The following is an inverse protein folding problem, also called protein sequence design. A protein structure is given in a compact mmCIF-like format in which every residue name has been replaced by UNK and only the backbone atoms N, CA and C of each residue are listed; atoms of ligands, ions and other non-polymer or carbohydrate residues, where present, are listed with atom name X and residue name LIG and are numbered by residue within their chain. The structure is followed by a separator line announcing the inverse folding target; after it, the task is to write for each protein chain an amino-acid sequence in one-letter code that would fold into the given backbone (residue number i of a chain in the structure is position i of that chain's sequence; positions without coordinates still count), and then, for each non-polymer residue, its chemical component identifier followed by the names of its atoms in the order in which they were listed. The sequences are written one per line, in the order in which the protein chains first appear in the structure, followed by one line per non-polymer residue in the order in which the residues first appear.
data_IF_612594938079
#
_entry.id   IF_612594938079
#
_cell.length_a   1.000
_cell.length_b   1.000
_cell.length_c   1.000
_cell.angle_alpha   90.00
_cell.angle_beta   90.00
_cell.angle_gamma   90.00
#
_symmetry.space_group_name_H-M   'P 1'
#
loop_
_entity.id
_entity.type
_entity.pdbx_description
1 polymer ?
#
# COMPACT_ATOMS: atom_id res chain seq x y z
N UNK A 1 15.52 24.44 -15.03
CA UNK A 1 14.35 24.50 -15.73
C UNK A 1 13.91 22.87 -15.47
N UNK A 2 12.98 22.57 -14.59
CA UNK A 2 12.48 20.76 -14.31
C UNK A 2 11.48 21.46 -14.65
N UNK A 3 10.26 20.52 -16.05
CA UNK A 3 9.25 20.77 -16.61
C UNK A 3 8.31 20.94 -15.36
N UNK A 4 7.46 21.74 -15.11
CA UNK A 4 6.41 21.85 -13.87
C UNK A 4 5.19 20.90 -14.29
N UNK A 5 4.99 19.54 -14.74
CA UNK A 5 3.54 19.32 -14.83
C UNK A 5 2.97 17.73 -14.82
N UNK A 6 4.05 17.30 -14.47
CA UNK A 6 4.21 15.84 -14.15
C UNK A 6 3.32 15.75 -12.88
N UNK A 7 2.44 15.92 -12.44
CA UNK A 7 1.49 15.79 -11.04
C UNK A 7 1.05 14.65 -10.80
N UNK A 8 2.23 13.80 -10.57
CA UNK A 8 1.26 12.47 -10.25
C UNK A 8 0.13 12.12 -9.45
N UNK A 9 0.01 11.09 -9.83
CA UNK A 9 -1.40 10.86 -9.27
C UNK A 9 -1.68 11.03 -7.35
N UNK A 10 -2.44 11.12 -7.05
CA UNK A 10 -2.61 10.73 -5.07
C UNK A 10 -3.56 10.16 -4.95
N UNK A 11 -3.02 8.66 -5.39
CA UNK A 11 -4.21 7.19 -5.09
C UNK A 11 -4.46 7.40 -3.81
N UNK A 12 -3.64 8.07 -2.41
CA UNK A 12 -3.84 7.71 -1.23
C UNK A 12 -4.73 8.94 -0.48
N UNK A 13 -5.13 10.12 -1.14
CA UNK A 13 -5.75 11.05 -0.72
C UNK A 13 -5.40 11.88 0.07
N UNK A 14 -3.85 11.80 -0.27
CA UNK A 14 -3.21 13.01 0.84
C UNK A 14 -3.27 14.21 0.67
N UNK A 15 -3.70 14.81 -0.08
CA UNK A 15 -4.00 16.11 -0.80
C UNK A 15 -5.39 16.62 0.38
N UNK A 16 -6.46 15.92 0.04
CA UNK A 16 -7.34 15.71 0.41
C UNK A 16 -7.82 15.74 2.10
N UNK A 17 -6.50 14.71 2.85
CA UNK A 17 -6.54 15.25 4.26
C UNK A 17 -5.48 16.31 4.46
N UNK A 18 -4.27 16.81 3.71
CA UNK A 18 -3.87 18.08 4.41
C UNK A 18 -4.82 18.94 4.15
N UNK A 19 -5.87 19.45 3.04
CA UNK A 19 -6.40 20.12 3.07
C UNK A 19 -7.70 20.28 4.41
N UNK A 20 -8.02 19.01 5.04
CA UNK A 20 -8.96 19.09 5.97
C UNK A 20 -8.23 19.00 6.80
N UNK A 21 -7.15 18.84 7.46
CA UNK A 21 -6.71 19.33 8.49
C UNK A 21 -5.84 20.94 8.64
N UNK A 22 -5.71 20.89 7.18
CA UNK A 22 -4.91 23.20 7.31
C UNK A 22 -6.45 23.63 7.94
N UNK A 23 -7.99 22.97 7.40
CA UNK A 23 -9.22 23.75 7.74
C UNK A 23 -9.47 23.44 9.51
N UNK A 24 -8.48 22.59 10.30
CA UNK A 24 -8.80 22.45 11.61
C UNK A 24 -8.86 24.04 12.51
N UNK A 25 -9.37 24.28 13.30
CA UNK A 25 -9.07 25.83 13.87
C UNK A 25 -8.73 25.88 15.08
N UNK A 26 -7.83 24.59 15.93
CA UNK A 26 -7.38 24.60 16.46
C UNK A 26 -5.76 24.78 16.02
N UNK A 27 -5.20 25.01 14.58
CA UNK A 27 -4.62 25.10 13.99
C UNK A 27 -4.18 26.87 14.29
N UNK A 28 -5.07 27.54 14.28
CA UNK A 28 -5.20 29.36 14.34
C UNK A 28 -5.77 29.27 15.94
N UNK A 29 -5.29 29.39 16.97
CA UNK A 29 -5.87 29.62 18.52
C UNK A 29 -5.44 31.33 18.20
N UNK A 30 -6.61 32.01 18.89
CA UNK A 30 -7.12 33.34 19.06
C UNK A 30 -5.69 33.80 19.95
N UNK A 31 -5.18 35.03 19.33
CA UNK A 31 -4.32 36.28 19.62
C UNK A 31 -4.12 35.99 21.69
N UNK A 32 -5.53 35.95 22.47
CA UNK A 32 -5.28 36.09 23.71
C UNK A 32 -4.66 34.66 24.13
N UNK A 33 -4.43 34.03 23.37
CA UNK A 33 -3.98 32.05 23.75
C UNK A 33 -2.39 31.85 24.12
N UNK A 34 -1.83 33.11 23.33
CA UNK A 34 -0.18 33.07 22.98
C UNK A 34 0.47 32.95 24.15
N UNK A 35 0.12 33.54 25.46
CA UNK A 35 0.68 33.51 27.00
C UNK A 35 0.92 32.65 27.58
N UNK A 36 0.40 31.24 27.25
CA UNK A 36 -0.13 29.85 27.62
C UNK A 36 1.57 29.52 27.30
N UNK A 37 2.96 29.15 28.03
CA UNK A 37 3.87 28.20 28.20
C UNK A 37 4.09 26.86 27.44
N UNK A 38 2.59 26.27 27.11
CA UNK A 38 2.45 25.05 26.77
C UNK A 38 0.87 24.87 25.77
N UNK A 39 1.04 24.32 24.02
CA UNK A 39 -0.14 23.94 23.81
C UNK A 39 -1.20 23.37 23.94
N UNK A 40 -2.38 23.63 23.86
CA UNK A 40 -3.39 23.12 24.62
C UNK A 40 -3.55 21.35 23.36
N UNK A 41 -4.45 20.95 24.18
CA UNK A 41 -4.53 19.35 23.95
C UNK A 41 -4.63 19.19 22.25
N UNK A 42 -5.76 20.07 22.33
CA UNK A 42 -6.36 19.95 20.67
C UNK A 42 -5.42 20.83 19.68
N UNK A 43 -4.64 21.84 20.17
CA UNK A 43 -3.91 22.03 19.06
C UNK A 43 -2.58 21.19 18.91
N UNK A 44 -1.92 20.39 20.04
CA UNK A 44 -0.93 19.55 19.84
C UNK A 44 -1.46 18.34 18.83
N UNK A 45 -2.73 17.91 19.24
CA UNK A 45 -3.10 17.02 18.15
C UNK A 45 -3.13 18.16 17.03
N UNK A 46 -3.82 18.52 16.67
CA UNK A 46 -3.73 19.23 15.04
C UNK A 46 -2.71 19.61 14.54
N UNK A 47 -1.57 19.70 15.27
CA UNK A 47 -0.57 20.28 14.63
C UNK A 47 0.25 18.93 14.18
N UNK A 48 0.06 17.77 15.60
CA UNK A 48 0.89 16.33 14.90
C UNK A 48 0.56 16.05 13.58
N UNK A 49 -1.46 16.33 13.71
CA UNK A 49 -1.88 15.98 12.15
C UNK A 49 -1.26 16.54 11.21
N UNK A 50 -1.20 18.04 11.21
CA UNK A 50 -0.55 18.45 10.09
C UNK A 50 0.46 17.58 9.67
N UNK A 51 1.97 17.58 10.64
CA UNK A 51 3.08 17.45 10.30
C UNK A 51 2.93 15.70 9.71
N UNK A 52 2.39 15.05 10.23
CA UNK A 52 1.91 13.69 9.80
C UNK A 52 1.41 13.70 8.21
N UNK A 53 0.45 14.70 8.17
CA UNK A 53 -0.01 14.43 6.58
C UNK A 53 0.86 15.52 5.72
N UNK A 54 1.66 16.53 5.89
CA UNK A 54 2.98 17.08 5.45
C UNK A 54 4.32 15.96 4.81
N UNK A 55 4.48 15.11 5.98
CA UNK A 55 5.57 14.58 6.14
C UNK A 55 5.04 12.82 5.41
N UNK A 56 3.56 12.41 5.15
CA UNK A 56 3.17 11.52 4.19
C UNK A 56 3.35 12.24 2.55
N UNK A 57 3.19 13.21 2.56
CA UNK A 57 2.84 13.67 0.75
C UNK A 57 4.64 13.98 0.56
N UNK A 58 5.55 14.38 1.27
CA UNK A 58 7.16 14.03 0.77
C UNK A 58 6.94 12.53 1.05
N UNK A 59 6.88 12.01 2.11
CA UNK A 59 7.32 10.03 1.94
C UNK A 59 6.67 9.49 0.22
N UNK A 60 5.76 9.96 -0.23
CA UNK A 60 4.67 9.91 -1.36
C UNK A 60 4.71 10.34 -2.48
N UNK A 61 5.85 11.57 -2.15
CA UNK A 61 5.48 12.60 -3.38
C UNK A 61 4.40 12.40 -3.96
N UNK A 62 3.04 12.94 -2.95
CA UNK A 62 2.04 13.54 -3.48
C UNK A 62 2.65 15.42 -3.87
N UNK A 63 1.57 15.51 -4.65
CA UNK A 63 1.85 17.29 -4.44
C UNK A 63 1.39 18.13 -3.82
N UNK A 64 2.39 18.86 -3.10
CA UNK A 64 1.58 19.75 -2.14
C UNK A 64 0.75 21.27 -2.87
N UNK A 65 -0.08 21.46 -2.90
CA UNK A 65 -0.85 23.22 -2.97
C UNK A 65 0.27 23.81 -2.76
N UNK A 66 0.06 24.72 -4.69
CA UNK A 66 0.95 26.01 -4.45
C UNK A 66 0.80 26.94 -3.54
N UNK A 67 0.09 27.07 -2.60
CA UNK A 67 -0.30 28.04 -1.71
C UNK A 67 0.55 27.64 -0.55
N UNK A 68 1.25 26.53 -0.14
CA UNK A 68 2.05 26.06 0.65
C UNK A 68 3.40 26.05 0.41
N UNK A 69 4.15 26.52 1.51
CA UNK A 69 5.57 26.08 0.80
C UNK A 69 6.41 24.36 1.33
N UNK A 70 4.84 23.72 1.67
CA UNK A 70 5.14 22.28 2.16
C UNK A 70 5.85 22.20 3.21
N UNK A 71 5.82 23.04 4.18
CA UNK A 71 7.01 23.14 5.26
C UNK A 71 5.76 23.35 6.63
N UNK A 72 6.15 22.98 7.93
CA UNK A 72 5.75 22.65 9.10
C UNK A 72 5.76 24.23 9.62
N UNK A 73 4.76 25.03 9.76
CA UNK A 73 4.63 26.17 10.30
C UNK A 73 5.38 26.80 11.51
N UNK A 74 6.48 27.81 11.73
CA UNK A 74 7.60 27.53 12.94
C UNK A 74 6.97 28.06 14.23
N UNK A 75 5.38 28.11 14.18
CA UNK A 75 4.77 28.43 15.71
C UNK A 75 3.92 27.32 16.00
N UNK A 76 3.54 26.40 15.04
CA UNK A 76 2.96 25.06 14.97
C UNK A 76 4.16 24.18 15.39
N UNK A 77 5.67 24.18 15.35
CA UNK A 77 6.41 23.20 15.85
C UNK A 77 6.44 22.58 17.17
N UNK A 78 6.37 23.30 18.23
CA UNK A 78 6.21 23.01 19.48
C UNK A 78 4.86 22.27 20.17
N UNK A 79 3.96 22.39 19.11
CA UNK A 79 2.85 21.97 19.04
C UNK A 79 2.98 20.42 18.39
N UNK A 80 3.37 20.33 17.78
CA UNK A 80 3.84 19.07 16.69
C UNK A 80 4.44 18.32 17.66
N UNK A 81 5.67 18.60 18.22
CA UNK A 81 6.26 18.11 19.00
C UNK A 81 5.70 17.14 19.78
N UNK A 82 5.10 18.55 20.95
CA UNK A 82 4.03 17.40 22.13
C UNK A 82 2.64 16.72 22.28
N UNK A 83 2.58 17.02 20.56
CA UNK A 83 1.33 16.12 19.97
C UNK A 83 2.31 15.04 19.53
N UNK A 84 2.87 14.40 19.12
CA UNK A 84 3.75 13.50 18.15
C UNK A 84 4.01 12.30 19.55
N UNK A 85 4.87 13.66 20.64
CA UNK A 85 5.07 12.35 22.00
C UNK A 85 3.49 11.75 22.36
N UNK A 86 2.53 12.46 22.76
CA UNK A 86 1.43 12.28 23.23
C UNK A 86 0.67 11.09 22.29
N UNK A 87 0.97 11.08 21.03
CA UNK A 87 0.76 10.29 20.29
C UNK A 87 1.20 8.51 20.48
N UNK A 88 2.20 8.85 20.22
CA UNK A 88 3.34 7.77 20.66
C UNK A 88 3.12 6.84 21.94
N UNK A 89 3.19 7.77 23.01
CA UNK A 89 2.52 7.31 24.49
C UNK A 89 1.22 7.13 24.75
N UNK A 90 0.17 7.46 23.96
CA UNK A 90 -1.15 6.77 23.89
C UNK A 90 -1.50 5.81 22.94
N UNK A 91 -0.44 5.71 21.88
CA UNK A 91 -0.29 4.34 21.14
C UNK A 91 0.72 2.92 21.83
N UNK A 92 1.57 3.17 23.16
CA UNK A 92 2.31 2.11 23.74
C UNK A 92 1.33 0.91 23.79
N UNK A 93 -0.02 1.27 24.73
CA UNK A 93 -0.71 0.05 25.00
C UNK A 93 -1.07 -0.69 23.62
N UNK A 94 -1.07 0.48 22.74
CA UNK A 94 -1.82 -0.93 21.28
C UNK A 94 -0.42 -1.19 20.49
N UNK A 95 0.90 -1.34 21.12
CA UNK A 95 1.92 -1.94 20.93
C UNK A 95 2.38 -2.97 21.58
N UNK A 96 1.77 -3.28 23.10
CA UNK A 96 1.92 -4.05 23.86
C UNK A 96 1.71 -5.76 23.10
N UNK A 97 2.47 -6.49 23.09
CA UNK A 97 2.04 -7.77 22.53
C UNK A 97 1.58 -8.55 23.26
N UNK A 98 1.04 -8.32 24.70
CA UNK A 98 -0.08 -9.17 25.10
C UNK A 98 -1.15 -8.58 24.93
N UNK A 99 -1.23 -7.08 25.04
CA UNK A 99 -2.92 -6.26 25.03
C UNK A 99 -3.11 -6.94 23.44
N UNK A 100 -2.27 -6.94 21.94
CA UNK A 100 -2.79 -6.72 21.28
C UNK A 100 -3.00 -8.66 20.78
N UNK A 101 -1.99 -9.10 21.36
CA UNK A 101 -2.70 -10.75 21.45
C UNK A 101 -3.85 -10.92 22.01
N UNK A 102 -4.15 -10.58 23.29
CA UNK A 102 -5.54 -10.44 23.51
C UNK A 102 -6.86 -9.72 22.26
N UNK A 103 -6.42 -9.13 21.91
CA UNK A 103 -7.30 -8.43 20.70
C UNK A 103 -7.16 -8.81 19.74
N UNK A 104 -6.40 -9.76 19.36
CA UNK A 104 -6.66 -10.24 18.40
C UNK A 104 -7.13 -11.56 18.57
N UNK A 105 -6.93 -12.42 19.54
CA UNK A 105 -8.05 -13.33 19.84
C UNK A 105 -9.25 -13.26 19.95
N UNK A 106 -9.63 -12.09 20.55
CA UNK A 106 -11.39 -11.52 20.51
C UNK A 106 -11.69 -11.18 19.01
N UNK A 107 -10.90 -10.81 18.18
CA UNK A 107 -11.43 -10.62 16.62
C UNK A 107 -11.70 -11.88 16.07
N UNK A 108 -13.32 -12.58 16.38
CA UNK A 108 -13.31 -13.67 15.57
C UNK A 108 -12.72 -14.10 14.23
N UNK A 109 -13.27 -13.20 13.43
CA UNK A 109 -13.34 -13.35 12.00
C UNK A 109 -11.77 -12.84 11.23
N UNK A 110 -11.19 -13.19 10.41
CA UNK A 110 -10.24 -12.79 9.68
C UNK A 110 -9.51 -11.33 9.29
N UNK A 111 -11.23 -10.79 8.82
CA UNK A 111 -10.63 -9.28 8.16
C UNK A 111 -10.62 -8.54 9.29
N UNK A 112 -11.36 -8.76 10.53
CA UNK A 112 -11.13 -7.84 11.46
C UNK A 112 -9.35 -7.29 12.40
N UNK A 113 -8.98 -8.82 12.11
CA UNK A 113 -7.57 -9.08 12.55
C UNK A 113 -6.25 -8.18 11.40
N UNK A 114 -7.19 -8.66 10.45
CA UNK A 114 -6.08 -7.82 9.41
C UNK A 114 -6.13 -6.07 9.51
N UNK A 115 -7.65 -5.87 9.50
CA UNK A 115 -8.00 -4.66 9.86
C UNK A 115 -6.71 -3.92 11.34
N UNK A 116 -7.24 -4.46 11.93
CA UNK A 116 -6.40 -4.39 13.47
C UNK A 116 -4.58 -4.07 12.95
N UNK A 117 -3.86 -4.79 12.06
CA UNK A 117 -2.64 -4.77 11.87
C UNK A 117 -2.59 -3.57 10.62
N UNK A 118 -2.98 -3.42 10.12
CA UNK A 118 -3.23 -2.93 8.57
C UNK A 118 -3.29 -1.33 9.50
N UNK A 119 -3.81 -0.98 10.54
CA UNK A 119 -3.77 0.18 11.67
C UNK A 119 -2.82 0.34 12.51
N UNK A 120 -2.17 -0.22 13.27
CA UNK A 120 -0.88 -0.66 13.57
C UNK A 120 0.45 0.13 12.57
N UNK A 121 0.21 -0.75 11.43
CA UNK A 121 1.42 -0.20 10.00
C UNK A 121 1.00 0.93 10.09
N UNK A 122 -0.39 1.24 9.36
CA UNK A 122 -0.78 2.73 9.48
C UNK A 122 -0.70 4.04 10.54
N UNK A 123 -0.51 3.80 11.74
CA UNK A 123 0.13 4.94 12.58
C UNK A 123 1.18 4.95 12.58
N UNK A 124 2.29 3.61 12.30
CA UNK A 124 3.93 4.05 12.54
C UNK A 124 4.15 4.67 11.21
N UNK A 125 3.66 4.71 10.33
CA UNK A 125 3.45 5.44 9.06
C UNK A 125 3.40 6.61 9.58
N UNK A 126 2.13 7.12 10.16
CA UNK A 126 1.62 8.59 10.57
C UNK A 126 2.96 9.01 11.61
N UNK A 127 3.37 8.22 12.49
CA UNK A 127 4.30 8.48 13.26
C UNK A 127 5.82 8.85 12.63
N UNK A 128 6.22 8.24 11.83
CA UNK A 128 7.47 8.45 10.78
C UNK A 128 6.90 9.42 10.02
N UNK A 129 6.04 9.75 9.45
CA UNK A 129 5.78 11.09 8.43
C UNK A 129 5.79 12.64 8.87
N UNK A 130 5.02 12.16 10.58
CA UNK A 130 5.28 13.08 11.33
C UNK A 130 6.49 13.37 11.70
N UNK A 131 7.27 12.71 12.29
CA UNK A 131 8.53 13.02 12.88
C UNK A 131 9.69 13.65 11.32
N UNK A 132 9.49 13.50 10.43
CA UNK A 132 10.10 13.85 9.08
C UNK A 132 10.03 15.31 9.14
N UNK A 133 8.25 15.87 9.04
CA UNK A 133 7.84 16.47 8.37
C UNK A 133 8.43 17.71 9.83
N UNK A 134 8.51 17.68 10.98
CA UNK A 134 9.27 18.48 11.97
C UNK A 134 10.41 18.55 12.16
N UNK A 135 11.22 17.47 11.88
CA UNK A 135 12.87 17.39 11.57
C UNK A 135 13.39 18.18 10.97
N UNK A 136 12.78 18.31 9.38
CA UNK A 136 12.56 19.40 8.52
C UNK A 136 12.59 21.00 8.60
N UNK A 137 11.60 20.97 9.09
CA UNK A 137 11.01 22.01 9.83
C UNK A 137 12.21 22.91 10.81
N UNK A 138 12.55 21.84 11.70
CA UNK A 138 13.70 22.39 13.37
C UNK A 138 15.22 22.71 12.02
N UNK A 139 15.88 21.38 11.11
CA UNK A 139 16.52 21.85 10.32
C UNK A 139 16.69 23.71 10.00
N UNK A 140 15.60 23.64 9.01
CA UNK A 140 15.54 24.85 8.76
C UNK A 140 15.61 26.30 9.53
N UNK A 141 15.43 26.19 10.59
CA UNK A 141 15.75 27.29 11.76
C UNK A 141 16.93 27.10 12.61
N UNK A 142 18.74 26.96 11.63
CA UNK A 142 19.61 26.95 12.01
C UNK A 142 19.51 28.28 13.17
N UNK A 143 18.82 29.26 12.63
CA UNK A 143 19.52 30.50 13.32
C UNK A 143 18.73 30.57 14.67
N UNK A 144 17.48 30.01 15.06
CA UNK A 144 16.70 29.88 16.09
C UNK A 144 17.22 29.86 17.44
N UNK A 145 16.93 30.71 18.55
CA UNK A 145 17.61 30.17 19.57
C UNK A 145 16.98 28.98 20.19
N UNK A 146 15.71 28.99 19.96
CA UNK A 146 15.40 27.93 20.65
C UNK A 146 15.45 26.31 19.94
N UNK A 147 16.53 26.04 18.91
CA UNK A 147 17.16 25.10 18.26
C UNK A 147 17.67 23.99 19.07
N UNK A 148 18.85 24.47 20.09
CA UNK A 148 18.68 23.12 20.60
C UNK A 148 17.92 22.90 21.44
N UNK A 149 16.71 23.10 22.15
CA UNK A 149 16.04 22.58 22.97
C UNK A 149 15.01 21.76 21.48
N UNK A 150 14.47 22.61 21.08
CA UNK A 150 13.99 21.72 19.51
C UNK A 150 14.47 20.69 19.39
N UNK A 151 16.18 20.42 19.01
CA UNK A 151 16.52 18.93 18.69
C UNK A 151 16.36 18.36 20.28
N UNK A 152 16.55 18.59 20.84
CA UNK A 152 16.92 17.75 22.59
C UNK A 152 15.41 16.86 22.32
N UNK A 153 13.99 17.55 22.62
CA UNK A 153 12.98 17.47 22.51
C UNK A 153 12.40 16.13 21.19
N UNK A 154 13.65 16.49 19.95
CA UNK A 154 13.07 15.73 18.29
C UNK A 154 14.00 14.63 19.15
N UNK A 155 15.23 14.51 19.77
CA UNK A 155 16.41 13.29 19.87
C UNK A 155 15.36 12.07 21.24
N UNK A 156 14.18 12.96 22.17
CA UNK A 156 13.70 11.80 22.82
C UNK A 156 12.36 11.39 22.05
N UNK A 157 11.75 12.26 20.91
CA UNK A 157 11.00 11.40 20.00
C UNK A 157 11.35 10.25 19.46
N UNK A 158 13.06 10.51 18.87
CA UNK A 158 13.26 9.14 18.11
C UNK A 158 13.81 8.31 19.07
N UNK A 159 13.91 8.44 20.47
CA UNK A 159 13.76 7.57 21.41
C UNK A 159 12.55 6.88 21.49
N UNK A 160 11.90 7.41 21.68
CA UNK A 160 10.44 6.88 22.06
C UNK A 160 9.77 5.70 20.02
N UNK A 161 10.37 6.32 19.21
CA UNK A 161 10.09 5.53 18.00
C UNK A 161 10.69 4.43 18.34
N UNK A 162 11.84 4.43 18.60
CA UNK A 162 12.87 3.22 18.31
C UNK A 162 12.77 2.04 19.87
N UNK A 163 11.81 2.74 20.72
CA UNK A 163 11.16 1.46 21.45
C UNK A 163 10.04 1.12 21.18
N UNK A 164 9.14 1.82 20.24
CA UNK A 164 7.88 1.25 19.59
C UNK A 164 8.16 0.15 18.69
N UNK A 165 9.46 0.41 18.07
CA UNK A 165 9.91 -0.25 16.58
C UNK A 165 10.20 -1.77 17.30
N UNK A 166 11.23 -1.88 18.71
CA UNK A 166 11.44 -2.89 19.57
C UNK A 166 10.69 -3.45 19.76
N UNK A 167 9.62 -3.00 19.97
CA UNK A 167 8.52 -3.88 20.38
C UNK A 167 7.39 -4.36 19.05
N UNK A 168 7.31 -3.60 18.04
CA UNK A 168 6.77 -4.44 16.73
C UNK A 168 7.61 -5.73 16.40
N UNK A 169 9.13 -5.32 16.32
CA UNK A 169 9.75 -6.09 16.12
C UNK A 169 9.96 -7.59 16.75
N UNK A 170 9.54 -7.43 18.15
CA UNK A 170 9.08 -8.60 19.16
C UNK A 170 9.01 -9.96 17.95
N UNK A 171 9.43 -11.21 18.74
CA UNK A 171 8.91 -12.11 17.48
C UNK A 171 6.97 -12.61 17.55
N UNK A 172 6.36 -12.67 18.68
CA UNK A 172 5.37 -12.35 18.41
C UNK A 172 3.98 -11.57 17.93
N UNK A 173 4.95 -10.14 18.15
CA UNK A 173 4.35 -9.11 17.38
C UNK A 173 4.51 -9.20 15.82
N UNK A 174 5.35 -9.65 15.34
CA UNK A 174 5.92 -10.08 14.01
C UNK A 174 5.26 -11.09 13.20
N UNK A 175 5.22 -11.91 14.42
CA UNK A 175 3.97 -12.92 13.04
C UNK A 175 2.63 -12.60 13.13
N UNK A 176 1.94 -11.95 14.00
CA UNK A 176 1.35 -10.88 13.48
C UNK A 176 1.28 -9.91 12.27
N UNK A 177 2.49 -9.23 12.49
CA UNK A 177 1.99 -8.14 11.24
C UNK A 177 2.76 -8.95 10.09
N UNK A 178 3.55 -10.44 10.24
CA UNK A 178 3.51 -10.73 8.75
C UNK A 178 2.54 -11.54 8.10
N UNK A 179 0.63 -10.95 8.86
CA UNK A 179 -0.21 -11.82 8.33
C UNK A 179 -0.63 -10.70 7.29
N UNK A 180 -0.49 -9.75 7.33
CA UNK A 180 -0.64 -8.68 6.30
C UNK A 180 0.28 -8.35 5.02
N UNK A 181 1.82 -9.57 4.87
CA UNK A 181 2.76 -9.43 4.25
C UNK A 181 2.64 -10.08 2.75
N UNK A 182 1.29 -11.10 3.28
CA UNK A 182 1.03 -11.76 1.71
C UNK A 182 -0.43 -10.84 1.17
N UNK A 183 -0.53 -9.69 1.80
CA UNK A 183 -1.70 -8.77 0.99
C UNK A 183 -0.86 -7.54 -0.09
N UNK A 184 -1.37 -7.48 -1.20
CA UNK A 184 -0.90 -5.95 -2.22
C UNK A 184 -0.85 -4.90 -1.34
N UNK A 185 -0.93 -4.54 0.22
CA UNK A 185 -1.26 -3.67 1.00
C UNK A 185 0.17 -3.29 1.29
N UNK A 186 1.22 -3.51 1.30
CA UNK A 186 2.94 -3.40 2.01
C UNK A 186 3.38 -2.88 0.58
N UNK A 187 3.17 -4.00 -0.42
CA UNK A 187 4.70 -3.53 -1.77
C UNK A 187 3.36 -2.39 -2.77
N UNK A 188 2.02 -2.19 -1.99
CA UNK A 188 1.71 -0.66 -2.29
C UNK A 188 2.01 0.14 -2.48
N UNK A 189 2.01 0.59 -0.91
CA UNK A 189 2.90 1.43 -0.25
C UNK A 189 4.16 1.07 -0.89
N UNK A 190 5.08 0.37 -0.52
CA UNK A 190 6.34 0.70 -1.27
C UNK A 190 6.53 0.94 -2.33
N UNK A 191 5.84 0.85 -3.52
CA UNK A 191 6.09 1.26 -4.96
C UNK A 191 5.44 3.11 -4.70
N UNK A 192 4.52 3.33 -3.77
CA UNK A 192 4.25 4.95 -3.58
C UNK A 192 5.46 5.79 -3.28
N UNK A 193 6.57 5.36 -2.51
CA UNK A 193 7.83 5.75 -2.04
C UNK A 193 8.48 6.66 -3.25
N UNK A 194 9.13 7.85 -2.78
CA UNK A 194 9.74 8.84 -3.75
C UNK A 194 11.11 8.63 -2.96
N UNK A 195 12.27 9.36 -3.53
CA UNK A 195 13.65 9.95 -3.14
C UNK A 195 14.04 9.20 -2.37
N UNK A 196 14.67 9.14 -1.38
CA UNK A 196 15.64 8.76 -0.06
C UNK A 196 14.47 7.62 0.23
N UNK A 197 13.10 7.60 0.53
CA UNK A 197 12.59 6.98 1.27
C UNK A 197 12.11 5.65 0.20
N UNK A 198 12.20 5.84 -1.17
CA UNK A 198 12.34 4.73 -1.98
C UNK A 198 14.10 3.73 -1.73
N UNK A 199 14.82 4.57 -1.30
CA UNK A 199 15.89 3.89 -1.35
C UNK A 199 16.87 3.44 0.35
N UNK A 200 15.85 3.93 0.85
CA UNK A 200 16.14 3.08 2.38
C UNK A 200 15.04 3.73 2.78
N UNK A 201 13.62 2.66 2.45
CA UNK A 201 12.28 2.82 3.54
C UNK A 201 12.64 2.08 4.56
N UNK A 202 11.68 3.00 5.84
CA UNK A 202 11.16 2.17 6.90
C UNK A 202 11.37 0.91 6.62
N UNK A 203 11.63 -0.04 7.92
CA UNK A 203 11.89 -0.98 8.06
C UNK A 203 10.55 -2.15 7.50
N UNK A 204 9.54 -2.00 8.40
CA UNK A 204 8.04 -2.26 8.37
C UNK A 204 7.62 -2.07 6.69
N UNK A 205 8.18 -1.09 5.71
CA UNK A 205 8.07 -1.17 4.32
C UNK A 205 9.57 -2.07 3.68
N UNK A 206 10.61 -2.23 3.95
CA UNK A 206 11.90 -2.38 3.18
C UNK A 206 11.82 -3.90 2.72
N UNK A 207 10.61 -4.80 3.42
CA UNK A 207 10.33 -6.13 2.65
C UNK A 207 10.96 -7.30 3.86
N UNK A 208 11.07 -6.92 5.31
CA UNK A 208 11.29 -7.01 6.52
C UNK A 208 10.29 -8.66 6.68
N UNK A 209 9.05 -7.34 7.03
CA UNK A 209 7.52 -8.24 7.15
C UNK A 209 7.48 -9.73 6.05
N UNK A 210 7.79 -9.43 4.46
CA UNK A 210 7.11 -10.27 3.67
C UNK A 210 8.69 -11.79 3.94
N UNK A 211 10.19 -11.58 3.80
CA UNK A 211 10.86 -12.21 4.66
C UNK A 211 10.54 -12.92 5.87
N UNK A 212 10.33 -12.39 7.00
CA UNK A 212 9.72 -13.20 8.22
C UNK A 212 8.01 -14.08 7.67
N UNK A 213 7.32 -13.16 7.13
CA UNK A 213 5.86 -14.48 6.69
C UNK A 213 6.79 -15.87 5.65
N UNK A 214 7.40 -15.13 4.85
CA UNK A 214 8.29 -16.11 3.83
C UNK A 214 8.72 -17.72 4.99
N UNK A 215 9.49 -17.29 6.07
CA UNK A 215 10.22 -18.02 6.84
C UNK A 215 8.84 -18.77 7.77
N UNK A 216 8.29 -17.70 8.55
CA UNK A 216 6.87 -18.74 9.17
C UNK A 216 5.88 -19.59 8.08
N UNK A 217 5.67 -19.54 7.03
CA UNK A 217 5.12 -19.91 6.14
C UNK A 217 5.22 -20.95 5.41
N UNK A 218 6.56 -21.16 4.97
CA UNK A 218 7.32 -21.55 3.96
C UNK A 218 7.96 -22.81 4.74
N UNK A 219 8.23 -23.19 6.30
CA UNK A 219 8.54 -24.18 6.54
C UNK A 219 7.55 -24.98 7.03
N UNK A 220 6.29 -24.40 6.95
CA UNK A 220 4.86 -25.15 7.48
C UNK A 220 4.44 -25.99 6.47
N UNK A 221 4.71 -25.76 5.44
CA UNK A 221 4.49 -26.20 3.50
C UNK A 221 4.88 -28.18 3.74
N UNK A 222 5.80 -27.81 4.19
CA UNK A 222 6.94 -29.29 4.42
C UNK A 222 6.40 -30.27 4.76
N UNK A 223 5.28 -30.13 5.82
CA UNK A 223 4.89 -31.13 6.82
C UNK A 223 3.55 -31.45 7.11
N UNK A 224 2.73 -30.44 6.40
CA UNK A 224 0.98 -30.90 7.16
C UNK A 224 0.25 -30.36 5.42
N UNK A 225 -0.19 -31.82 4.57
CA UNK A 225 -0.55 -31.61 3.22
C UNK A 225 -2.17 -32.42 4.19
N UNK A 226 -3.16 -31.53 4.27
CA UNK A 226 -4.33 -31.70 3.72
C UNK A 226 -4.69 -31.24 2.03
N UNK A 227 -4.87 -32.24 1.70
CA UNK A 227 -5.20 -31.86 -0.03
C UNK A 227 -6.24 -30.75 -0.01
N UNK A 228 -5.77 -29.18 -0.19
CA UNK A 228 -6.36 -28.38 -0.74
C UNK A 228 -5.59 -27.94 -2.10
N UNK A 229 -6.14 -27.60 -3.31
CA UNK A 229 -5.41 -27.14 -4.42
C UNK A 229 -4.38 -26.00 -4.45
N UNK A 230 -3.44 -25.77 -5.29
CA UNK A 230 -2.23 -25.03 -4.61
C UNK A 230 -2.99 -24.31 -6.11
N UNK A 231 -2.89 -22.94 -5.70
CA UNK A 231 -3.03 -21.25 -6.43
C UNK A 231 -1.91 -21.75 -7.30
N UNK A 232 -2.22 -20.51 -9.00
CA UNK A 232 -1.78 -20.84 -10.21
C UNK A 232 -0.01 -20.53 -9.79
N UNK A 233 0.34 -19.22 -8.93
CA UNK A 233 1.58 -18.89 -8.40
C UNK A 233 2.17 -20.32 -7.91
N UNK A 234 1.79 -21.15 -7.16
CA UNK A 234 2.22 -22.08 -6.20
C UNK A 234 2.85 -23.64 -7.02
N UNK A 235 1.83 -23.52 -8.41
CA UNK A 235 2.09 -24.51 -9.19
C UNK A 235 3.64 -24.45 -9.91
N UNK A 236 3.68 -23.10 -10.29
CA UNK A 236 4.97 -22.43 -10.91
C UNK A 236 5.98 -22.62 -10.18
N UNK A 237 6.35 -22.09 -8.85
CA UNK A 237 7.40 -22.73 -7.70
C UNK A 237 8.00 -24.28 -7.70
N UNK A 238 6.61 -24.69 -7.23
CA UNK A 238 6.61 -26.08 -7.41
C UNK A 238 7.52 -27.39 -8.80
N UNK A 239 6.56 -26.93 -10.04
CA UNK A 239 7.12 -27.68 -10.90
C UNK A 239 8.66 -27.27 -11.36
N UNK A 240 9.71 -26.51 -10.66
CA UNK A 240 10.57 -26.09 -11.32
C UNK A 240 11.72 -26.32 -10.68
N UNK A 241 11.69 -27.89 -9.94
CA UNK A 241 13.04 -28.77 -9.87
C UNK A 241 13.60 -29.29 -11.25
N UNK A 242 13.85 -28.60 -11.94
CA UNK A 242 14.61 -28.88 -13.11
C UNK A 242 13.83 -28.13 -14.29
N UNK A 243 13.41 -26.97 -15.01
CA UNK A 243 13.05 -26.35 -15.66
C UNK A 243 12.35 -25.43 -15.85
N UNK A 244 13.36 -23.94 -16.81
CA UNK A 244 12.37 -22.93 -17.16
C UNK A 244 11.72 -21.92 -16.14
N UNK A 245 12.05 -20.92 -15.47
CA UNK A 245 11.24 -19.92 -14.90
C UNK A 245 10.74 -19.08 -15.54
N UNK A 246 9.27 -19.15 -15.74
CA UNK A 246 8.52 -17.94 -16.42
C UNK A 246 8.61 -16.53 -15.52
N UNK A 247 8.59 -15.78 -16.63
CA UNK A 247 8.78 -14.76 -16.66
C UNK A 247 7.82 -14.31 -16.96
N UNK A 248 7.06 -13.20 -15.94
CA UNK A 248 6.00 -12.47 -16.49
C UNK A 248 6.64 -10.88 -17.02
N UNK A 249 6.69 -11.01 -18.57
CA UNK A 249 7.52 -9.74 -19.18
C UNK A 249 5.97 -8.50 -19.40
N UNK A 250 4.84 -8.62 -19.55
CA UNK A 250 3.85 -7.75 -19.86
C UNK A 250 2.65 -8.35 -19.22
N UNK A 251 1.63 -7.15 -18.47
CA UNK A 251 0.46 -6.62 -18.08
C UNK A 251 -0.06 -6.22 -18.89
N UNK A 252 -1.21 -6.57 -19.35
CA UNK A 252 -2.00 -5.96 -19.96
C UNK A 252 -3.50 -5.55 -19.41
N UNK A 253 -4.32 -4.42 -19.36
CA UNK A 253 -5.58 -4.14 -19.01
C UNK A 253 -6.16 -3.56 -19.61
N UNK A 254 -7.40 -3.81 -19.70
CA UNK A 254 -8.85 -3.48 -20.84
C UNK A 254 -9.40 -2.81 -19.61
N UNK A 255 -10.24 -2.39 -20.55
CA UNK A 255 -11.37 -1.42 -19.48
C UNK A 255 -12.62 -1.58 -20.22
N UNK A 256 -14.27 -1.50 -19.65
CA UNK A 256 -15.47 -2.00 -19.86
C UNK A 256 -15.89 -0.61 -20.51
N UNK A 257 -17.08 -0.92 -21.61
CA UNK A 257 -17.24 0.58 -22.29
C UNK A 257 -17.91 1.69 -20.93
N UNK A 258 -18.50 1.32 -20.28
CA UNK A 258 -18.99 2.03 -18.91
C UNK A 258 -17.92 2.38 -18.31
N UNK A 259 -17.02 1.61 -18.06
CA UNK A 259 -15.88 2.06 -16.81
C UNK A 259 -16.15 1.32 -15.34
N UNK A 260 -16.77 0.46 -15.50
CA UNK A 260 -17.31 -0.11 -14.25
C UNK A 260 -15.83 -1.21 -13.91
N UNK A 261 -15.72 -1.97 -14.69
CA UNK A 261 -14.95 -3.60 -14.75
C UNK A 261 -13.80 -3.43 -15.23
N UNK A 262 -12.88 -4.06 -14.87
CA UNK A 262 -11.39 -4.55 -15.86
C UNK A 262 -10.95 -5.72 -15.75
N UNK A 263 -10.56 -5.62 -17.31
CA UNK A 263 -9.84 -7.48 -17.19
C UNK A 263 -8.30 -7.10 -16.98
N UNK A 264 -7.52 -7.57 -16.78
CA UNK A 264 -6.21 -8.04 -16.54
C UNK A 264 -5.79 -9.39 -17.21
N UNK A 265 -4.52 -9.37 -17.56
CA UNK A 265 -3.93 -10.86 -18.22
C UNK A 265 -2.47 -10.30 -17.76
N UNK A 266 -1.51 -10.89 -17.16
CA UNK A 266 0.09 -11.44 -17.44
C UNK A 266 0.56 -12.21 -18.76
N UNK A 267 1.10 -11.79 -19.30
CA UNK A 267 2.00 -12.51 -20.56
C UNK A 267 3.47 -12.95 -19.76
N UNK A 268 3.21 -14.38 -19.63
CA UNK A 268 5.10 -14.90 -19.36
C UNK A 268 5.33 -14.51 -20.28
N UNK A 269 7.12 -14.96 -20.09
CA UNK A 269 7.93 -15.20 -21.05
C UNK A 269 8.26 -16.53 -20.46
N UNK A 270 9.03 -17.34 -21.85
CA UNK A 270 9.91 -18.61 -21.67
C UNK A 270 8.62 -19.87 -22.46
N UNK A 271 9.32 -20.98 -22.08
CA UNK A 271 8.42 -22.41 -22.69
C UNK A 271 7.29 -22.68 -21.82
N UNK A 272 6.23 -22.63 -22.55
CA UNK A 272 4.69 -23.04 -21.90
C UNK A 272 4.88 -24.24 -22.64
N UNK A 273 4.46 -25.03 -20.61
CA UNK A 273 4.25 -26.19 -21.39
C UNK A 273 2.28 -26.68 -22.00
N UNK A 274 1.62 -27.75 -22.76
CA UNK A 274 0.81 -27.58 -23.26
C UNK A 274 -0.58 -27.69 -21.98
N UNK A 275 0.09 -27.75 -20.80
CA UNK A 275 -1.35 -28.32 -19.99
C UNK A 275 -1.18 -26.28 -19.36
N UNK A 276 -0.59 -25.33 -19.30
CA UNK A 276 -0.37 -24.11 -19.19
C UNK A 276 -1.74 -23.58 -19.50
N UNK A 277 -2.53 -22.49 -19.00
CA UNK A 277 -3.53 -21.83 -19.46
C UNK A 277 -3.18 -19.82 -19.27
N UNK A 278 -3.19 -19.12 -20.17
CA UNK A 278 -3.20 -17.76 -19.57
C UNK A 278 -4.63 -17.40 -19.36
N UNK A 279 -4.64 -17.24 -17.68
CA UNK A 279 -5.76 -16.31 -17.58
C UNK A 279 -5.95 -14.98 -17.54
N UNK A 280 -6.89 -14.58 -17.89
CA UNK A 280 -7.53 -13.23 -17.63
C UNK A 280 -8.80 -12.62 -16.80
N UNK A 281 -8.10 -12.10 -15.66
CA UNK A 281 -9.34 -11.91 -14.54
C UNK A 281 -9.87 -10.81 -14.58
N UNK A 282 -11.44 -11.07 -14.02
CA UNK A 282 -12.30 -9.95 -14.21
C UNK A 282 -12.48 -8.94 -12.87
N UNK A 283 -12.08 -7.80 -12.57
CA UNK A 283 -12.27 -7.21 -11.37
C UNK A 283 -13.05 -5.68 -11.29
N UNK A 284 -14.19 -5.78 -10.27
CA UNK A 284 -15.12 -4.37 -9.87
C UNK A 284 -14.50 -3.25 -9.96
N UNK A 285 -14.15 -1.89 -10.45
CA UNK A 285 -14.02 -0.92 -9.50
C UNK A 285 -14.89 -0.41 -8.04
N UNK A 286 -14.49 -0.10 -7.11
CA UNK A 286 -15.34 0.45 -5.96
C UNK A 286 -16.72 0.06 -6.01
N UNK A 287 -17.52 1.31 -6.74
CA UNK A 287 -18.78 1.73 -7.42
C UNK A 287 -20.00 1.09 -7.94
N UNK A 288 -19.14 -0.27 -8.65
CA UNK A 288 -20.03 -1.05 -9.47
C UNK A 288 -20.09 -2.52 -9.35
N UNK A 289 -21.22 -3.02 -9.92
CA UNK A 289 -21.87 -4.54 -9.86
C UNK A 289 -20.89 -5.52 -10.21
N UNK A 290 -20.61 -5.86 -9.33
CA UNK A 290 -19.72 -7.16 -9.04
C UNK A 290 -19.33 -8.12 -10.28
N UNK A 291 -18.04 -8.54 -10.47
CA UNK A 291 -17.85 -9.15 -11.57
C UNK A 291 -18.25 -10.38 -11.80
N UNK A 292 -18.47 -11.06 -11.07
CA UNK A 292 -19.77 -12.13 -10.89
C UNK A 292 -20.88 -11.98 -11.74
N UNK A 293 -21.32 -11.02 -12.24
CA UNK A 293 -22.06 -10.45 -13.22
C UNK A 293 -22.29 -11.16 -14.76
N UNK A 294 -20.70 -10.79 -14.72
CA UNK A 294 -19.80 -11.43 -16.28
C UNK A 294 -19.90 -13.04 -16.52
N UNK A 295 -20.03 -14.04 -15.30
CA UNK A 295 -20.23 -15.29 -15.31
C UNK A 295 -21.17 -15.93 -16.60
N UNK A 296 -20.38 -17.01 -17.72
CA UNK A 296 -21.36 -17.38 -18.31
C UNK A 296 -21.34 -16.76 -19.73
N UNK A 297 -21.49 -15.14 -19.66
CA UNK A 297 -20.49 -14.62 -20.95
C UNK A 297 -19.49 -15.10 -21.45
N UNK A 298 -19.75 -14.74 -22.99
CA UNK A 298 -18.52 -15.58 -23.95
C UNK A 298 -17.55 -14.62 -23.88
N UNK A 299 -15.84 -14.28 -23.78
CA UNK A 299 -15.13 -13.61 -23.92
C UNK A 299 -14.09 -13.71 -25.28
N UNK A 300 -14.09 -13.24 -26.34
CA UNK A 300 -13.12 -12.75 -27.49
C UNK A 300 -12.46 -12.24 -27.17
N UNK A 301 -10.80 -12.88 -27.62
CA UNK A 301 -9.44 -12.67 -27.60
C UNK A 301 -8.73 -13.13 -28.12
N UNK A 302 -7.52 -12.80 -28.71
CA UNK A 302 -6.54 -13.22 -29.47
C UNK A 302 -7.15 -14.41 -30.32
N UNK A 303 -8.17 -14.43 -31.19
CA UNK A 303 -8.77 -14.85 -31.99
C UNK A 303 -9.42 -16.67 -31.44
N UNK A 304 -9.40 -16.52 -29.98
CA UNK A 304 -10.04 -17.70 -28.99
C UNK A 304 -11.44 -17.07 -28.53
N UNK A 305 -12.14 -18.02 -28.69
CA UNK A 305 -13.63 -17.73 -27.72
C UNK A 305 -14.06 -18.70 -26.54
N UNK A 306 -14.00 -18.07 -25.44
CA UNK A 306 -13.87 -18.89 -24.20
C UNK A 306 -14.98 -18.47 -22.82
N UNK A 307 -15.45 -18.72 -21.89
CA UNK A 307 -16.33 -18.82 -21.26
C UNK A 307 -16.00 -18.19 -19.90
N UNK A 308 -16.26 -16.93 -19.40
CA UNK A 308 -16.00 -16.60 -17.99
C UNK A 308 -16.46 -17.41 -17.02
N UNK A 309 -16.28 -17.93 -16.14
CA UNK A 309 -16.33 -18.70 -15.01
C UNK A 309 -15.97 -18.06 -13.53
N UNK A 310 -17.18 -18.53 -12.84
CA UNK A 310 -16.35 -18.19 -11.30
C UNK A 310 -15.45 -19.23 -10.80
N UNK A 311 -14.36 -19.41 -10.38
CA UNK A 311 -13.98 -19.66 -9.33
C UNK A 311 -14.18 -20.52 -7.91
N UNK A 312 -14.97 -21.57 -7.92
CA UNK A 312 -15.43 -21.89 -6.45
C UNK A 312 -15.10 -21.33 -5.34
N UNK A 313 -13.48 -21.19 -5.68
CA UNK A 313 -12.44 -20.94 -3.84
C UNK A 313 -12.28 -19.77 -3.89
N UNK A 314 -12.18 -18.57 -4.35
CA UNK A 314 -11.87 -17.25 -4.59
C UNK A 314 -12.48 -16.35 -4.68
N UNK A 315 -13.90 -16.50 -4.84
CA UNK A 315 -14.68 -15.61 -5.80
C UNK A 315 -13.98 -14.67 -6.93
N UNK A 316 -13.22 -15.08 -7.67
CA UNK A 316 -12.43 -14.75 -8.66
C UNK A 316 -13.60 -14.63 -10.05
N UNK A 317 -13.55 -14.26 -11.39
CA UNK A 317 -14.12 -14.45 -12.36
C UNK A 317 -13.32 -14.29 -13.21
N UNK A 318 -12.70 -15.47 -14.14
CA UNK A 318 -11.84 -15.57 -14.76
C UNK A 318 -12.16 -16.11 -16.37
N UNK A 319 -11.16 -16.02 -17.41
CA UNK A 319 -11.56 -16.51 -18.60
C UNK A 319 -10.08 -17.14 -18.96
N UNK A 320 -9.61 -18.86 -18.84
CA UNK A 320 -8.57 -19.72 -19.07
C UNK A 320 -8.58 -19.47 -20.80
N UNK A 321 -7.56 -19.06 -21.47
CA UNK A 321 -7.17 -18.89 -22.89
C UNK A 321 -5.66 -20.34 -22.90
N UNK A 322 -5.69 -21.04 -24.17
CA UNK A 322 -4.73 -21.43 -24.53
C UNK A 322 -3.56 -20.65 -25.20
N UNK A 323 -2.70 -20.86 -24.62
CA UNK A 323 -1.55 -19.99 -24.45
C UNK A 323 -0.81 -19.98 -25.92
N UNK A 324 -0.44 -21.38 -26.75
CA UNK A 324 -0.14 -21.36 -27.75
C UNK A 324 -0.85 -20.72 -29.00
N UNK A 325 -2.19 -20.46 -28.95
CA UNK A 325 -3.32 -19.59 -29.74
C UNK A 325 -3.11 -18.43 -29.33
N UNK A 326 -2.43 -17.75 -28.22
CA UNK A 326 -2.60 -16.38 -27.84
C UNK A 326 -1.25 -15.91 -28.24
N UNK A 327 0.30 -16.99 -28.33
CA UNK A 327 1.09 -16.70 -28.87
C UNK A 327 1.36 -16.47 -30.47
N UNK A 328 0.60 -17.37 -31.18
CA UNK A 328 0.30 -17.58 -32.44
C UNK A 328 -0.15 -16.09 -32.86
N UNK A 329 -1.15 -16.03 -32.46
CA UNK A 329 -2.37 -14.56 -33.02
C UNK A 329 -1.15 -13.14 -32.64
N UNK A 330 -0.15 -13.52 -31.43
CA UNK A 330 0.59 -12.42 -31.74
C UNK A 330 1.40 -12.18 -32.59
N UNK A 331 2.24 -13.38 -33.30
CA UNK A 331 3.00 -13.68 -34.26
C UNK A 331 2.46 -12.97 -35.55
N UNK A 332 1.54 -13.65 -35.89
CA UNK A 332 0.62 -13.01 -36.80
C UNK A 332 0.55 -12.01 -37.59
N UNK A 333 -0.40 -11.10 -36.19
CA UNK A 333 -1.20 -10.20 -36.33
C UNK A 333 -0.51 -8.52 -35.52
N UNK A 334 0.46 -8.55 -34.33
CA UNK A 334 1.00 -8.17 -33.82
C UNK A 334 0.72 -7.25 -32.86
N UNK A 335 -0.94 -7.27 -32.52
CA UNK A 335 -1.74 -6.50 -32.12
C UNK A 335 -2.90 -7.62 -30.79
N UNK A 336 -2.80 -7.37 -29.75
CA UNK A 336 -3.85 -7.79 -28.68
C UNK A 336 -5.00 -7.00 -28.23
N UNK A 337 -5.25 -6.15 -28.88
CA UNK A 337 -5.77 -4.88 -28.16
C UNK A 337 -7.37 -5.17 -28.10
N UNK A 338 -7.41 -5.22 -29.11
CA UNK A 338 -8.87 -6.01 -29.39
C UNK A 338 -9.63 -7.18 -28.22
N UNK A 339 -10.20 -6.94 -27.33
CA UNK A 339 -11.22 -8.11 -26.33
C UNK A 339 -12.41 -7.64 -26.90
N UNK A 340 -13.43 -8.47 -26.67
CA UNK A 340 -14.98 -8.17 -26.67
C UNK A 340 -15.33 -9.37 -25.70
N UNK A 341 -16.14 -8.70 -24.91
CA UNK A 341 -16.78 -9.66 -23.61
C UNK A 341 -18.56 -9.24 -23.73
N UNK A 342 -19.11 -10.60 -24.47
CA UNK A 342 -20.68 -10.70 -24.50
C UNK A 342 -20.92 -9.73 -25.69
N UNK A 343 -20.26 -9.82 -26.84
CA UNK A 343 -19.96 -8.63 -27.58
C UNK A 343 -19.85 -7.49 -27.61
N UNK A 344 -19.74 -6.97 -26.39
CA UNK A 344 -19.05 -5.50 -26.16
C UNK A 344 -17.94 -5.48 -26.36
N UNK A 345 -17.41 -4.46 -27.23
CA UNK A 345 -15.24 -3.79 -27.24
C UNK A 345 -14.81 -3.29 -25.98
N UNK A 346 -13.88 -3.84 -25.54
CA UNK A 346 -13.49 -3.48 -24.49
C UNK A 346 -12.01 -2.45 -25.03
N UNK A 347 -11.86 -1.26 -24.29
CA UNK A 347 -10.59 -0.88 -24.40
C UNK A 347 -9.73 -1.01 -23.57
N UNK A 348 -8.49 -1.47 -24.28
CA UNK A 348 -7.14 -1.61 -23.98
C UNK A 348 -6.76 -0.05 -23.52
N UNK A 349 -6.53 0.05 -22.03
CA UNK A 349 -6.37 0.94 -21.07
C UNK A 349 -4.48 0.93 -20.58
N UNK A 350 -3.81 -0.13 -20.97
CA UNK A 350 -2.60 0.13 -20.08
C UNK A 350 -1.78 -1.43 -21.13
N UNK A 351 -0.45 -1.14 -21.03
CA UNK A 351 0.16 -1.99 -21.12
C UNK A 351 1.62 -2.06 -20.42
N UNK A 352 1.90 -2.50 -19.43
CA UNK A 352 3.00 -2.49 -18.32
C UNK A 352 3.79 -3.73 -19.04
N UNK A 353 5.34 -3.26 -19.20
CA UNK A 353 6.24 -4.04 -20.02
C UNK A 353 7.27 -4.25 -18.67
N UNK A 354 7.95 -5.35 -18.07
CA UNK A 354 8.79 -5.22 -17.20
C UNK A 354 10.53 -5.60 -17.58
#
# INVERSE_FOLDING_TARGET
MISSTDTRPDPLGLIDQLIDVLAHPALNPPASSQDVASPSADTAKAAFQLAAALGACRMFGAPLPAELDGELPDDLIDAALEGLARAIDAARDDTDPELVGRRWDELGEFPDREALIADLIHRRIQFQAAFIAINDAIVNQWDSADLESRLDRLNTIADMLDNDDARLQRPEMMEWLATIAERPYLSNLRGLLVGEFAETPPWFLDGTLERYAAELFGESVAEVTPSVEPTFTQRLAAATGTGNQLTVKTKQVWVAPDGSRVAVVHLPTGDLNQDDRLRMIFETLPDYQPATALVGRQVVWAGQTVLIEQRPQSNLVAADFDPQTVFNFINQHGDLSALTVGGESWSLSQVVTS
#
